data_IF_618578331873
#
_entry.id   IF_618578331873
#
_cell.length_a   1.000
_cell.length_b   1.000
_cell.length_c   1.000
_cell.angle_alpha   90.00
_cell.angle_beta   90.00
_cell.angle_gamma   90.00
#
_symmetry.space_group_name_H-M   'P 1'
#
loop_
_entity.id
_entity.type
_entity.pdbx_description
1 polymer ?
#
# COMPACT_ATOMS: atom_id res chain seq x y z
N UNK A 1 -4.48 -3.28 18.34
CA UNK A 1 -5.31 -3.10 16.70
C UNK A 1 -4.57 -2.74 15.68
N UNK A 2 -5.16 -2.92 14.47
CA UNK A 2 -4.71 -2.23 13.42
C UNK A 2 -5.17 -0.92 13.45
N UNK A 3 -4.04 0.09 13.29
CA UNK A 3 -4.82 1.14 12.17
C UNK A 3 -4.38 1.10 10.56
N UNK A 4 -5.83 1.34 10.07
CA UNK A 4 -5.22 1.59 8.54
C UNK A 4 -5.97 2.97 7.66
N UNK A 5 -5.91 3.44 6.90
CA UNK A 5 -6.14 4.38 6.49
C UNK A 5 -6.97 4.28 4.76
N UNK A 6 -7.69 5.05 4.34
CA UNK A 6 -8.38 4.65 3.19
C UNK A 6 -8.25 5.50 2.47
N UNK A 7 -7.70 6.01 1.52
CA UNK A 7 -7.53 6.81 0.91
C UNK A 7 -8.00 7.37 -0.78
N UNK A 8 -7.83 7.84 -1.49
CA UNK A 8 -7.94 8.66 -3.14
C UNK A 8 -6.66 8.91 -3.54
N UNK A 9 -6.45 9.38 -4.52
CA UNK A 9 -5.14 9.70 -4.97
C UNK A 9 -5.01 11.32 -4.29
N UNK A 10 -3.66 11.53 -4.71
CA UNK A 10 -3.27 12.79 -3.65
C UNK A 10 -2.30 13.59 -5.25
N UNK A 11 -3.30 14.01 -6.19
CA UNK A 11 -2.97 15.38 -7.31
C UNK A 11 -1.95 15.80 -6.70
N UNK A 12 -2.05 16.62 -5.94
CA UNK A 12 -1.03 17.96 -5.42
C UNK A 12 -0.19 17.63 -3.94
N UNK A 13 -0.08 16.12 -3.85
CA UNK A 13 0.73 15.96 -2.69
C UNK A 13 0.13 15.42 -1.28
N UNK A 14 0.41 15.15 -0.56
CA UNK A 14 -0.63 14.76 0.88
C UNK A 14 -0.83 15.66 1.56
N UNK A 15 -2.21 15.75 2.23
CA UNK A 15 -3.07 17.18 2.59
C UNK A 15 -2.36 17.25 3.98
N UNK A 16 -2.07 18.80 4.79
CA UNK A 16 -1.43 18.52 5.91
C UNK A 16 -2.27 17.51 6.91
N UNK A 17 -3.51 17.20 6.74
CA UNK A 17 -4.55 16.79 7.75
C UNK A 17 -3.91 15.50 7.93
N UNK A 18 -3.66 14.94 6.79
CA UNK A 18 -3.34 13.39 6.68
C UNK A 18 -1.68 13.42 7.16
N UNK A 19 -0.86 14.04 7.07
CA UNK A 19 0.43 14.35 6.94
C UNK A 19 0.40 14.13 8.81
N UNK A 20 -0.17 15.08 9.41
CA UNK A 20 -1.00 15.28 10.90
C UNK A 20 -1.70 13.34 11.20
N UNK A 21 -1.66 13.56 10.59
CA UNK A 21 -2.77 11.42 11.30
C UNK A 21 -1.61 10.82 10.89
N UNK A 22 -0.92 10.75 10.04
CA UNK A 22 0.57 10.05 9.70
C UNK A 22 1.48 9.85 11.31
N UNK A 23 1.90 11.26 11.35
CA UNK A 23 2.96 11.58 12.44
C UNK A 23 2.33 11.07 13.76
N UNK A 24 1.03 10.82 14.21
CA UNK A 24 0.42 10.04 15.21
C UNK A 24 0.40 9.26 15.03
N UNK A 25 0.52 8.33 13.88
CA UNK A 25 0.56 6.54 14.21
C UNK A 25 1.34 6.29 13.68
N UNK A 26 2.10 6.20 12.85
CA UNK A 26 3.44 5.68 12.06
C UNK A 26 4.62 6.08 13.41
N UNK A 27 4.88 5.20 13.79
CA UNK A 27 6.06 4.58 14.76
C UNK A 27 7.34 3.66 14.58
N UNK A 28 7.63 2.87 13.33
CA UNK A 28 7.94 2.67 13.04
C UNK A 28 8.49 2.60 11.24
N UNK A 29 9.71 3.52 11.15
CA UNK A 29 10.60 3.93 9.85
C UNK A 29 11.56 3.13 9.37
N UNK A 30 11.93 2.10 9.69
CA UNK A 30 12.80 1.07 9.27
C UNK A 30 12.42 0.12 7.66
N UNK A 31 11.18 -0.17 7.61
CA UNK A 31 10.86 -0.43 6.46
C UNK A 31 8.99 -0.33 5.91
N UNK A 32 9.69 -0.06 4.53
CA UNK A 32 7.95 0.10 4.21
C UNK A 32 7.59 -0.60 2.88
N UNK A 33 6.87 -1.08 3.06
CA UNK A 33 6.33 -1.92 1.67
C UNK A 33 5.26 -0.85 0.99
N UNK A 34 5.50 -1.50 -0.38
CA UNK A 34 4.75 -1.11 -1.44
C UNK A 34 3.52 -2.38 -2.15
N UNK A 35 2.81 -2.56 -1.68
CA UNK A 35 1.89 -3.63 -2.21
C UNK A 35 1.13 -3.26 -3.68
N UNK A 36 1.60 -3.55 -4.99
CA UNK A 36 1.67 -3.44 -6.38
C UNK A 36 -0.18 -3.03 -7.03
N UNK A 37 -0.20 -2.56 -7.90
CA UNK A 37 -1.97 -2.93 -8.34
C UNK A 37 -1.59 -4.10 -9.49
N UNK A 38 -0.40 -3.99 -9.86
CA UNK A 38 -0.16 -4.92 -11.48
C UNK A 38 1.33 -5.22 -11.09
N UNK A 39 0.81 -6.92 -10.53
CA UNK A 39 2.11 -7.48 -9.72
C UNK A 39 3.22 -7.56 -11.18
N UNK A 40 2.30 -8.12 -12.49
CA UNK A 40 3.76 -8.02 -13.44
C UNK A 40 4.58 -6.88 -14.44
N UNK A 41 3.95 -5.71 -13.95
CA UNK A 41 4.55 -4.45 -14.41
C UNK A 41 5.49 -3.59 -13.48
N UNK A 42 6.38 -4.44 -13.44
CA UNK A 42 7.96 -4.11 -12.63
C UNK A 42 8.57 -3.02 -12.95
N UNK A 43 8.66 -2.31 -13.76
CA UNK A 43 8.64 -0.59 -14.47
C UNK A 43 7.83 0.18 -13.09
N UNK A 44 6.66 -0.01 -13.81
CA UNK A 44 5.71 0.78 -13.23
C UNK A 44 5.38 1.09 -12.25
N UNK A 45 5.70 -0.38 -11.44
CA UNK A 45 5.44 -0.72 -9.75
C UNK A 45 6.93 0.18 -9.23
N UNK A 46 8.04 0.35 -10.11
CA UNK A 46 9.24 0.95 -9.34
C UNK A 46 8.64 2.68 -9.33
N UNK A 47 8.69 3.13 -10.67
CA UNK A 47 8.12 4.45 -10.82
C UNK A 47 6.79 5.09 -9.68
N UNK A 48 6.02 4.57 -9.59
CA UNK A 48 4.96 4.76 -8.16
C UNK A 48 5.53 4.28 -6.83
N UNK A 49 6.24 3.68 -6.91
CA UNK A 49 6.99 3.06 -5.17
C UNK A 49 7.93 4.69 -4.81
N UNK A 50 8.61 4.69 -5.54
CA UNK A 50 9.58 5.59 -5.85
C UNK A 50 8.62 7.79 -5.49
N UNK A 51 7.75 7.68 -6.11
CA UNK A 51 7.10 8.80 -6.56
C UNK A 51 5.85 8.80 -4.51
N UNK A 52 5.56 7.78 -4.33
CA UNK A 52 4.71 7.85 -2.73
C UNK A 52 6.62 7.81 -1.65
N UNK A 53 7.41 7.16 -1.79
CA UNK A 53 9.06 7.46 -0.78
C UNK A 53 8.81 8.90 -1.35
N UNK A 54 8.52 9.56 -2.71
CA UNK A 54 9.30 10.87 -2.19
C UNK A 54 8.16 11.87 -1.59
N UNK A 55 6.83 11.42 -1.09
CA UNK A 55 5.77 12.27 -1.18
C UNK A 55 5.95 11.85 0.56
N UNK A 56 6.15 10.59 1.42
CA UNK A 56 6.54 10.48 2.65
C UNK A 56 7.64 11.43 3.12
N UNK A 57 9.29 11.22 1.96
CA UNK A 57 10.11 11.97 2.32
C UNK A 57 9.81 13.59 3.07
N UNK A 58 9.09 14.02 1.65
CA UNK A 58 8.48 15.60 1.87
C UNK A 58 7.71 16.24 3.08
N UNK A 59 7.27 14.67 3.41
CA UNK A 59 6.25 15.11 5.08
C UNK A 59 7.15 14.31 6.32
N UNK A 60 8.26 14.14 5.81
CA UNK A 60 9.33 14.42 6.94
C UNK A 60 9.35 12.85 7.34
N UNK A 61 8.95 11.70 6.95
CA UNK A 61 9.58 10.20 6.73
C UNK A 61 10.31 9.92 6.56
N UNK A 62 11.29 9.52 6.90
CA UNK A 62 12.69 8.77 6.09
C UNK A 62 12.59 7.15 6.77
N UNK A 63 12.23 6.38 5.53
CA UNK A 63 12.24 4.74 6.04
C UNK A 63 13.39 4.14 5.42
N UNK A 64 14.41 3.57 5.88
CA UNK A 64 15.49 2.85 6.03
C UNK A 64 16.04 2.07 4.47
N UNK A 65 14.75 1.21 4.39
CA UNK A 65 14.51 0.26 3.03
C UNK A 65 12.94 0.48 2.41
N UNK A 66 12.81 0.05 1.22
CA UNK A 66 11.91 -0.23 0.90
C UNK A 66 11.57 -1.45 -0.04
N UNK A 67 10.32 -2.26 0.16
CA UNK A 67 10.62 -3.65 -0.96
C UNK A 67 9.16 -3.10 -1.50
N UNK A 68 9.09 -3.75 -2.88
CA UNK A 68 8.11 -3.93 -3.79
C UNK A 68 7.50 -5.16 -3.86
N UNK A 69 5.57 -5.40 -3.44
CA UNK A 69 5.19 -6.60 -3.48
C UNK A 69 4.57 -6.75 -4.97
N UNK A 70 5.82 -7.47 -5.76
CA UNK A 70 5.33 -7.73 -7.06
C UNK A 70 5.39 -9.15 -6.96
N UNK A 71 5.58 -9.45 -8.56
CA UNK A 71 5.97 -11.11 -9.10
C UNK A 71 7.45 -11.34 -8.98
N UNK A 72 8.02 -10.21 -8.47
CA UNK A 72 9.99 -10.17 -7.97
C UNK A 72 9.88 -10.44 -7.23
N UNK A 73 9.16 -10.89 -6.04
CA UNK A 73 9.34 -11.01 -4.53
C UNK A 73 9.11 -12.71 -4.25
N UNK A 74 9.72 -13.55 -4.06
CA UNK A 74 9.58 -14.84 -3.58
C UNK A 74 8.58 -15.16 -2.82
N UNK A 75 7.61 -15.55 -2.98
CA UNK A 75 6.39 -16.10 -2.03
C UNK A 75 7.06 -16.48 -0.32
N UNK A 76 8.09 -17.02 -0.45
CA UNK A 76 8.46 -17.38 1.01
C UNK A 76 8.94 -16.41 1.44
N UNK A 77 9.20 -15.30 1.06
CA UNK A 77 10.21 -14.06 1.72
C UNK A 77 8.39 -13.28 2.00
N UNK A 78 7.38 -13.17 1.82
CA UNK A 78 6.31 -12.35 1.72
C UNK A 78 5.95 -12.27 3.37
N UNK A 79 5.78 -13.06 4.47
CA UNK A 79 5.66 -13.10 5.26
C UNK A 79 6.37 -12.49 6.30
N UNK A 80 7.76 -12.85 6.23
CA UNK A 80 8.84 -12.32 6.95
C UNK A 80 8.79 -10.56 6.45
N UNK A 81 9.14 -10.49 5.10
CA UNK A 81 8.98 -8.77 4.80
C UNK A 81 7.59 -7.65 5.25
N UNK A 82 6.70 -8.64 5.69
CA UNK A 82 5.18 -8.07 6.11
C UNK A 82 5.42 -7.75 7.49
N UNK A 83 5.86 -8.45 8.28
CA UNK A 83 6.79 -8.88 9.77
C UNK A 83 7.19 -7.55 10.29
N UNK A 84 8.30 -7.19 9.12
CA UNK A 84 9.02 -6.19 9.31
C UNK A 84 8.73 -4.66 8.54
N UNK A 85 7.67 -4.49 8.43
CA UNK A 85 6.91 -3.31 7.84
C UNK A 85 6.70 -2.43 9.11
N UNK A 86 6.99 -1.12 8.51
CA UNK A 86 6.37 0.04 9.14
C UNK A 86 4.99 0.62 9.30
N UNK A 87 5.15 0.42 7.98
CA UNK A 87 4.09 0.62 6.80
C UNK A 87 3.47 0.30 5.77
N UNK A 88 2.77 -0.87 5.08
CA UNK A 88 2.26 -0.87 4.10
C UNK A 88 1.31 -0.05 3.08
N UNK A 89 2.07 0.17 1.93
CA UNK A 89 1.17 0.78 1.03
C UNK A 89 0.61 0.11 0.01
N UNK A 90 -1.02 -0.15 0.13
CA UNK A 90 -1.91 -0.82 -1.13
C UNK A 90 -1.89 0.41 -2.45
N UNK A 91 -1.34 -0.09 -3.20
CA UNK A 91 -1.55 0.86 -4.23
C UNK A 91 -2.84 1.14 -5.27
N UNK A 92 -3.27 2.48 -5.62
CA UNK A 92 -3.96 2.40 -6.71
C UNK A 92 -3.76 2.02 -7.84
N UNK A 93 -4.40 1.56 -9.16
CA UNK A 93 -4.79 1.03 -10.16
C UNK A 93 -5.96 0.02 -10.19
N UNK A 94 -5.48 -1.06 -11.18
CA UNK A 94 -6.62 -1.76 -11.74
C UNK A 94 -7.58 -2.79 -10.43
N UNK A 95 -8.07 -2.37 -9.64
CA UNK A 95 -8.89 -2.97 -9.08
C UNK A 95 -9.31 -4.57 -8.76
N UNK A 96 -9.58 -4.96 -10.51
CA UNK A 96 -9.55 -6.51 -10.48
C UNK A 96 -8.36 -7.44 -10.10
N UNK A 97 -7.20 -6.58 -10.98
CA UNK A 97 -5.63 -7.19 -11.48
C UNK A 97 -5.23 -7.24 -9.57
N UNK A 98 -5.42 -6.27 -8.79
CA UNK A 98 -5.01 -6.38 -7.53
C UNK A 98 -5.39 -7.61 -6.75
N UNK A 99 -6.88 -7.35 -6.63
CA UNK A 99 -7.58 -8.13 -6.52
C UNK A 99 -6.87 -9.34 -6.33
N UNK A 100 -6.75 -10.01 -7.75
CA UNK A 100 -6.56 -11.71 -8.23
C UNK A 100 -5.37 -12.00 -7.69
N UNK A 101 -4.08 -10.96 -7.95
CA UNK A 101 -2.83 -10.51 -7.36
C UNK A 101 -2.81 -11.40 -5.39
N UNK A 102 -3.78 -10.49 -4.89
CA UNK A 102 -3.59 -10.60 -3.27
C UNK A 102 -3.95 -11.78 -2.81
N UNK A 103 -5.18 -12.22 -3.84
CA UNK A 103 -5.73 -13.40 -3.50
C UNK A 103 -4.98 -14.70 -3.74
N UNK A 104 -4.30 -14.65 -4.79
CA UNK A 104 -2.94 -15.69 -4.99
C UNK A 104 -2.15 -15.78 -4.13
N UNK A 105 -1.91 -15.50 -3.52
CA UNK A 105 -0.68 -14.98 -2.52
C UNK A 105 -0.98 -14.76 -0.82
N UNK A 106 -2.56 -14.84 -0.53
CA UNK A 106 -3.14 -15.02 0.24
C UNK A 106 -3.10 -13.25 1.04
N UNK A 107 -2.72 -12.40 0.72
CA UNK A 107 -2.43 -11.47 1.09
C UNK A 107 -3.18 -10.46 2.28
N UNK A 108 -4.45 -11.12 2.17
CA UNK A 108 -5.63 -10.45 2.58
C UNK A 108 -5.85 -11.03 4.17
N UNK A 109 -5.34 -12.15 4.57
CA UNK A 109 -5.00 -12.94 5.65
C UNK A 109 -3.86 -12.39 6.37
N UNK A 110 -2.92 -12.58 5.70
CA UNK A 110 -1.23 -11.77 6.18
C UNK A 110 -1.88 -10.52 6.75
N UNK A 111 -2.59 -9.72 6.09
CA UNK A 111 -2.71 -8.00 6.48
C UNK A 111 -3.33 -8.17 7.88
N UNK A 112 -4.16 -9.12 8.23
CA UNK A 112 -4.97 -9.11 9.44
C UNK A 112 -3.79 -9.91 10.79
N UNK A 113 -3.02 -10.24 10.44
CA UNK A 113 -1.46 -10.28 11.32
C UNK A 113 -0.06 -9.13 11.61
N UNK A 114 -0.84 -8.17 10.43
CA UNK A 114 0.62 -7.06 10.58
C UNK A 114 0.34 -6.33 11.71
N UNK A 115 1.30 -5.60 12.30
CA UNK A 115 1.18 -4.17 13.17
C UNK A 115 1.71 -3.37 12.65
N UNK A 116 2.24 -3.30 11.36
CA UNK A 116 2.04 -1.52 9.97
C UNK A 116 0.74 -1.10 9.94
N UNK A 117 0.98 0.50 9.76
CA UNK A 117 0.47 0.70 9.64
C UNK A 117 -0.37 0.34 7.85
N UNK A 118 -1.40 0.32 7.71
CA UNK A 118 -1.98 -0.01 6.53
C UNK A 118 -2.73 1.46 5.61
N UNK A 119 -1.93 1.38 4.72
CA UNK A 119 -2.54 2.95 3.73
C UNK A 119 -2.90 2.04 2.47
N UNK A 120 -4.45 2.22 2.42
CA UNK A 120 -4.67 2.01 0.60
C UNK A 120 -5.60 2.81 0.04
N UNK A 121 -5.12 3.05 -1.11
CA UNK A 121 -5.42 4.10 -2.12
C UNK A 121 -6.22 3.92 -3.09
N UNK A 122 -7.16 4.20 -3.23
CA UNK A 122 -8.54 4.11 -4.65
C UNK A 122 -8.27 2.21 -4.60
N UNK A 123 -7.79 1.75 -5.64
CA UNK A 123 -8.19 0.35 -5.80
C UNK A 123 -7.29 -0.43 -4.83
N UNK A 124 -6.54 -0.05 -4.24
CA UNK A 124 -5.85 -0.51 -2.56
C UNK A 124 -6.61 -0.24 -1.55
N UNK A 125 -7.71 0.94 -1.15
CA UNK A 125 -8.22 0.86 -0.48
C UNK A 125 -9.72 -0.08 -0.60
N UNK A 126 -9.85 -0.37 -1.74
CA UNK A 126 -11.05 -1.57 -2.38
C UNK A 126 -10.93 -2.45 -1.47
N UNK A 127 -9.34 -3.13 -2.13
CA UNK A 127 -9.09 -4.84 -1.71
C UNK A 127 -8.71 -4.77 -0.29
N UNK A 128 -9.14 -3.71 0.40
CA UNK A 128 -8.84 -3.86 2.08
C UNK A 128 -9.73 -4.53 2.52
N UNK A 129 -11.17 -4.07 2.05
CA UNK A 129 -12.40 -5.02 2.30
C UNK A 129 -12.21 -6.83 2.07
N UNK A 130 -13.32 -7.19 2.49
CA UNK A 130 -14.05 -8.42 2.56
C UNK A 130 -14.43 -8.75 1.26
N UNK A 131 -14.98 -8.11 0.70
CA UNK A 131 -15.77 -7.95 -0.27
C UNK A 131 -15.55 -6.73 -1.37
N UNK A 132 -15.52 -6.71 -2.69
CA UNK A 132 -15.25 -5.92 -3.54
C UNK A 132 -16.52 -5.22 -4.13
N UNK A 133 -16.98 -4.06 -3.52
CA UNK A 133 -17.85 -3.46 -4.33
C UNK A 133 -17.39 -2.47 -5.51
N UNK A 134 -18.32 -2.33 -6.58
CA UNK A 134 -17.20 -1.03 -7.64
C UNK A 134 -18.74 0.00 -7.78
N UNK A 135 -18.70 0.58 -7.34
CA UNK A 135 -19.70 1.56 -7.62
C UNK A 135 -19.64 1.83 -9.10
N UNK A 136 -20.21 2.66 -9.42
CA UNK A 136 -20.63 2.86 -11.28
C UNK A 136 -19.64 3.65 -11.18
N UNK A 137 -20.19 5.40 -10.39
CA UNK A 137 -19.26 6.22 -10.44
C UNK A 137 -17.77 5.96 -10.31
N UNK A 138 -17.31 4.94 -10.10
CA UNK A 138 -15.64 4.51 -9.92
C UNK A 138 -15.07 4.06 -11.44
N UNK A 139 -16.23 3.45 -11.78
CA UNK A 139 -15.89 2.84 -13.09
C UNK A 139 -15.79 4.33 -14.24
N UNK A 140 -16.94 4.84 -14.18
CA UNK A 140 -17.06 6.45 -14.99
C UNK A 140 -15.67 6.91 -14.78
N UNK A 141 -14.89 6.99 -13.81
CA UNK A 141 -13.87 8.22 -13.73
C UNK A 141 -12.43 7.04 -14.59
#
# INVERSE_FOLDING_TARGET
>A
MQTYFLTSDFPNGFPEAFITALKQTIVRQEHFVFAASSFDKAEVNEKYARKIMDMFAAAGFHFQTLTILDDRLPLAQIDQVLEQAGVIWLAGGDTLAQHASFERIGLREKLKKTTAVLIGMSAGAINMGDQIVLARHELDN
#
